data_IF_461472249390
#
_entry.id   IF_461472249390
#
_cell.length_a   1.000
_cell.length_b   1.000
_cell.length_c   1.000
_cell.angle_alpha   90.00
_cell.angle_beta   90.00
_cell.angle_gamma   90.00
#
_symmetry.space_group_name_H-M   'P 1'
#
loop_
_entity.id
_entity.type
_entity.pdbx_description
1 polymer ?
#
# COMPACT_ATOMS: atom_id res chain seq x y z
N UNK A 1 -25.80 -38.55 14.92
CA UNK A 1 -24.91 -37.61 14.52
C UNK A 1 -24.58 -36.87 13.15
N UNK A 2 -25.44 -35.61 13.12
CA UNK A 2 -26.30 -35.40 11.55
C UNK A 2 -25.18 -34.79 10.86
N UNK A 3 -24.74 -35.55 9.74
CA UNK A 3 -23.72 -35.61 8.25
C UNK A 3 -24.18 -34.34 7.81
N UNK A 4 -25.58 -33.33 8.23
CA UNK A 4 -25.90 -32.00 7.54
C UNK A 4 -24.42 -30.67 8.45
N UNK A 5 -24.01 -31.31 9.82
CA UNK A 5 -23.25 -30.40 10.34
C UNK A 5 -22.15 -29.94 9.87
N UNK A 6 -21.21 -31.42 9.50
CA UNK A 6 -20.02 -31.10 8.35
C UNK A 6 -19.76 -30.67 7.05
N UNK A 7 -20.63 -30.65 6.28
CA UNK A 7 -21.17 -30.18 5.16
C UNK A 7 -20.88 -28.37 5.66
N UNK A 8 -21.81 -28.24 6.67
CA UNK A 8 -21.83 -26.19 6.69
C UNK A 8 -20.15 -26.22 7.02
N UNK A 9 -19.43 -27.63 8.16
CA UNK A 9 -18.15 -26.72 8.47
C UNK A 9 -17.02 -26.73 7.12
N UNK A 10 -17.50 -27.67 6.40
CA UNK A 10 -16.61 -27.84 5.32
C UNK A 10 -16.33 -26.64 3.95
N UNK A 11 -17.68 -26.21 3.68
CA UNK A 11 -18.01 -25.09 3.02
C UNK A 11 -17.61 -24.03 3.40
N UNK A 12 -18.03 -23.64 5.19
CA UNK A 12 -17.51 -21.89 5.79
C UNK A 12 -15.66 -22.36 5.39
N UNK A 13 -14.94 -23.09 5.46
CA UNK A 13 -14.00 -22.77 4.93
C UNK A 13 -13.26 -22.63 3.66
N UNK A 14 -14.31 -22.90 2.87
CA UNK A 14 -13.94 -22.45 1.30
C UNK A 14 -14.12 -21.31 0.84
N UNK A 15 -15.07 -20.75 1.89
CA UNK A 15 -15.85 -19.30 1.22
C UNK A 15 -14.62 -18.08 1.93
N UNK A 16 -14.09 -18.49 2.96
CA UNK A 16 -13.43 -17.13 4.04
C UNK A 16 -11.84 -17.00 4.01
N UNK A 17 -11.53 -18.23 2.91
CA UNK A 17 -9.83 -18.46 3.62
C UNK A 17 -9.03 -17.42 2.45
N UNK A 18 -8.60 -16.28 3.30
CA UNK A 18 -7.77 -14.94 2.21
C UNK A 18 -6.62 -15.63 1.88
N UNK A 19 -6.17 -15.76 0.57
CA UNK A 19 -5.06 -16.57 0.24
C UNK A 19 -4.02 -15.02 -0.08
N UNK A 20 -3.76 -14.66 1.35
CA UNK A 20 -2.98 -13.54 1.27
C UNK A 20 -1.75 -14.02 1.27
N UNK A 21 -0.93 -12.84 -0.03
CA UNK A 21 0.38 -12.97 0.06
C UNK A 21 1.41 -11.83 0.34
N UNK A 22 1.99 -11.83 1.83
CA UNK A 22 2.77 -11.02 2.34
C UNK A 22 4.22 -9.99 1.55
N UNK A 23 4.35 -9.09 1.03
CA UNK A 23 5.80 -8.38 0.56
C UNK A 23 6.78 -9.49 0.79
N UNK A 24 7.59 -9.53 0.18
CA UNK A 24 9.11 -9.61 0.24
C UNK A 24 9.70 -9.03 0.84
N UNK A 25 10.76 -9.01 1.62
CA UNK A 25 11.12 -8.23 2.71
C UNK A 25 12.29 -7.29 1.81
N UNK A 26 12.47 -7.81 0.68
CA UNK A 26 13.61 -6.84 -0.51
C UNK A 26 12.69 -5.38 -1.11
N UNK A 27 11.15 -6.22 -0.87
CA UNK A 27 10.36 -5.19 -1.87
C UNK A 27 9.57 -4.72 -0.64
N UNK A 28 9.84 -4.26 0.25
CA UNK A 28 9.78 -3.39 1.50
C UNK A 28 10.92 -1.85 1.95
N UNK A 29 10.42 -1.42 1.02
CA UNK A 29 11.09 0.29 1.34
C UNK A 29 11.38 0.57 2.82
N UNK A 30 12.39 1.77 3.45
CA UNK A 30 12.05 2.07 4.58
C UNK A 30 12.52 3.68 4.10
N UNK A 31 11.11 4.11 3.97
CA UNK A 31 11.11 5.73 4.11
C UNK A 31 11.61 6.70 5.15
N UNK A 32 11.47 8.13 4.92
CA UNK A 32 12.33 9.26 5.92
C UNK A 32 11.03 9.98 6.24
N UNK A 33 10.70 9.83 7.32
CA UNK A 33 9.59 10.74 7.86
C UNK A 33 9.65 11.55 8.71
N UNK A 34 9.08 12.97 9.06
CA UNK A 34 9.67 14.19 10.14
C UNK A 34 7.95 13.74 11.10
N UNK A 35 8.51 14.25 12.39
CA UNK A 35 7.25 14.22 13.34
C UNK A 35 7.05 15.51 13.33
N UNK A 36 5.54 16.09 13.89
CA UNK A 36 6.01 17.70 14.40
C UNK A 36 6.75 17.95 15.36
N UNK A 37 7.46 19.26 15.62
CA UNK A 37 8.10 19.50 17.08
C UNK A 37 7.30 19.35 18.10
N UNK A 38 7.61 18.58 18.81
CA UNK A 38 6.72 18.24 20.46
C UNK A 38 6.59 16.72 20.57
N UNK A 39 6.15 16.17 19.63
CA UNK A 39 6.16 14.59 19.55
C UNK A 39 7.53 13.96 20.27
N UNK A 40 8.21 14.62 20.59
CA UNK A 40 9.92 13.93 20.89
C UNK A 40 9.04 13.81 22.72
N UNK A 41 8.31 14.30 22.92
CA UNK A 41 8.32 14.75 24.62
C UNK A 41 7.60 13.00 25.28
N UNK A 42 7.63 12.79 26.30
CA UNK A 42 6.50 11.91 26.55
C UNK A 42 5.37 11.96 27.14
N UNK A 43 4.80 13.53 27.06
CA UNK A 43 3.87 14.28 27.18
C UNK A 43 2.87 13.23 25.58
N UNK A 44 2.29 12.41 25.99
CA UNK A 44 1.21 11.79 24.89
C UNK A 44 1.63 12.23 23.46
N UNK A 45 1.74 11.23 22.69
CA UNK A 45 2.28 12.10 21.15
C UNK A 45 0.57 11.96 20.86
N UNK A 46 -0.26 13.03 20.57
CA UNK A 46 -1.29 13.65 20.62
C UNK A 46 -1.87 13.17 19.03
N UNK A 47 -2.94 12.15 19.18
CA UNK A 47 -3.56 10.67 18.54
C UNK A 47 -4.05 11.45 17.41
N UNK A 48 -4.57 11.54 16.16
CA UNK A 48 -5.28 12.01 15.23
C UNK A 48 -5.66 10.99 13.97
N UNK A 49 -7.01 11.44 13.65
CA UNK A 49 -7.43 10.56 12.57
C UNK A 49 -6.42 10.65 11.65
N UNK A 50 -6.32 9.30 11.05
CA UNK A 50 -5.18 9.05 9.56
C UNK A 50 -5.75 10.05 8.69
N UNK A 51 -4.33 10.60 7.51
CA UNK A 51 -4.75 11.29 6.66
C UNK A 51 -4.07 9.89 5.39
N UNK A 52 -4.71 9.90 4.12
CA UNK A 52 -4.39 8.75 3.41
C UNK A 52 -4.34 9.71 2.27
N UNK A 53 -3.21 9.57 1.13
CA UNK A 53 -3.04 9.99 0.06
C UNK A 53 -3.33 8.82 -1.14
N UNK A 54 -4.23 9.26 -2.25
CA UNK A 54 -3.99 8.09 -2.84
C UNK A 54 -3.56 9.09 -4.23
N UNK A 55 -2.76 7.56 -4.79
CA UNK A 55 -1.69 7.50 -5.96
C UNK A 55 -2.80 6.78 -6.75
N UNK A 56 -3.04 6.64 -8.14
CA UNK A 56 -3.02 6.06 -9.11
C UNK A 56 -2.07 5.89 -10.45
N UNK A 57 -2.10 4.48 -10.76
CA UNK A 57 -1.21 4.30 -11.21
C UNK A 57 -1.50 4.40 -12.83
N UNK A 58 -1.05 4.45 -13.91
CA UNK A 58 -1.32 4.66 -15.22
C UNK A 58 -2.25 3.92 -16.22
N UNK A 59 -2.41 2.03 -15.26
CA UNK A 59 -3.75 1.20 -15.40
C UNK A 59 -4.71 1.69 -15.18
N UNK A 60 -4.59 2.76 -14.52
CA UNK A 60 -6.37 3.42 -14.04
C UNK A 60 -6.73 4.46 -15.44
N UNK A 61 -6.16 4.97 -16.24
CA UNK A 61 -6.21 5.04 -16.78
C UNK A 61 -6.64 4.63 -17.81
N UNK A 62 -6.47 3.31 -18.13
CA UNK A 62 -7.16 2.20 -19.41
C UNK A 62 -8.68 2.15 -18.99
N UNK A 63 -9.45 2.77 -18.36
CA UNK A 63 -10.90 2.23 -17.78
C UNK A 63 -11.44 2.88 -18.58
N UNK A 64 -12.50 2.73 -18.65
CA UNK A 64 -13.86 3.79 -19.34
C UNK A 64 -14.11 4.81 -18.27
N UNK A 65 -14.17 5.99 -18.79
CA UNK A 65 -14.51 6.82 -17.62
C UNK A 65 -15.67 6.50 -16.35
N UNK A 66 -17.11 5.97 -16.72
CA UNK A 66 -17.69 5.10 -15.72
C UNK A 66 -17.09 4.36 -15.19
N UNK A 67 -16.07 3.77 -15.35
CA UNK A 67 -14.77 2.44 -14.48
C UNK A 67 -13.94 3.37 -13.87
N UNK A 68 -13.94 4.53 -13.89
CA UNK A 68 -12.83 5.29 -13.39
C UNK A 68 -13.75 5.81 -12.19
N UNK A 69 -15.08 6.59 -12.06
CA UNK A 69 -15.91 7.09 -11.56
C UNK A 69 -16.01 5.77 -10.29
N UNK A 70 -16.54 4.84 -10.75
CA UNK A 70 -16.95 3.95 -10.28
C UNK A 70 -15.67 3.18 -9.62
N UNK A 71 -14.29 3.35 -9.69
CA UNK A 71 -13.19 2.74 -8.99
C UNK A 71 -13.16 3.91 -7.84
N UNK A 72 -12.88 5.37 -8.30
CA UNK A 72 -12.80 6.51 -7.14
C UNK A 72 -14.04 6.49 -5.95
N UNK A 73 -15.02 6.28 -6.53
CA UNK A 73 -16.20 6.01 -5.77
C UNK A 73 -15.30 4.78 -4.26
N UNK A 74 -15.20 3.88 -5.04
CA UNK A 74 -15.37 2.40 -3.93
C UNK A 74 -13.87 2.50 -2.90
N UNK A 75 -12.48 3.31 -4.17
CA UNK A 75 -11.98 3.78 -2.96
C UNK A 75 -11.37 4.91 -2.49
N UNK A 76 -12.40 5.74 -2.79
CA UNK A 76 -12.71 6.96 -1.33
C UNK A 76 -13.77 6.30 -0.55
N UNK A 77 -14.66 5.94 -0.62
CA UNK A 77 -15.56 5.04 0.28
C UNK A 77 -14.70 4.50 0.92
N UNK A 78 -14.17 3.52 0.67
CA UNK A 78 -13.15 2.58 1.64
C UNK A 78 -11.82 3.46 2.58
N UNK A 79 -11.14 4.30 1.90
CA UNK A 79 -10.44 5.34 2.40
C UNK A 79 -10.58 6.37 3.73
N UNK A 80 -11.80 7.39 3.18
CA UNK A 80 -12.90 7.50 4.48
C UNK A 80 -13.38 6.86 6.18
N UNK A 81 -13.38 5.39 5.77
CA UNK A 81 -13.54 4.67 6.46
C UNK A 81 -11.98 4.89 7.32
N UNK A 82 -11.31 4.47 7.10
CA UNK A 82 -10.33 4.26 7.38
C UNK A 82 -9.66 5.67 8.24
N UNK A 83 -9.98 7.05 7.78
CA UNK A 83 -9.83 8.00 8.13
C UNK A 83 -10.46 8.46 9.70
N UNK A 84 -11.73 7.87 9.30
CA UNK A 84 -13.02 8.07 10.57
C UNK A 84 -13.05 6.93 11.44
N UNK A 85 -12.20 6.06 11.36
CA UNK A 85 -11.81 4.94 12.53
C UNK A 85 -10.14 4.80 12.57
N UNK A 86 -9.33 4.76 12.26
CA UNK A 86 -8.35 4.61 12.92
C UNK A 86 -7.14 5.98 13.39
N UNK A 87 -7.06 6.46 14.13
CA UNK A 87 -5.85 7.21 14.70
C UNK A 87 -4.58 6.92 14.71
N UNK A 88 -3.79 7.73 14.53
CA UNK A 88 -2.20 7.53 13.83
C UNK A 88 -1.14 8.78 14.85
N UNK A 89 0.22 8.97 14.97
CA UNK A 89 0.76 9.58 15.74
C UNK A 89 0.81 10.18 14.57
N UNK A 90 0.66 11.83 14.11
CA UNK A 90 0.58 12.42 12.84
C UNK A 90 2.11 12.70 12.02
N UNK A 91 2.49 12.49 10.61
CA UNK A 91 3.60 12.92 10.33
C UNK A 91 3.50 14.13 9.90
N UNK A 92 4.50 14.74 10.13
CA UNK A 92 4.91 16.22 9.09
C UNK A 92 5.22 16.07 7.79
N UNK A 93 5.84 15.05 7.20
CA UNK A 93 6.05 14.72 5.85
C UNK A 93 6.20 13.28 5.99
N UNK A 94 6.19 13.00 4.83
CA UNK A 94 7.09 11.73 3.56
C UNK A 94 7.64 11.79 2.81
N UNK A 95 8.85 11.69 2.88
CA UNK A 95 9.58 10.67 1.26
C UNK A 95 9.81 9.75 1.34
N UNK A 96 9.39 8.98 0.19
CA UNK A 96 9.41 7.93 0.13
C UNK A 96 11.28 7.46 -1.10
N UNK A 97 11.74 6.14 -0.68
CA UNK A 97 12.75 5.57 -1.49
C UNK A 97 12.47 5.01 -2.70
N UNK A 98 13.20 5.45 -3.85
CA UNK A 98 12.76 4.58 -5.13
C UNK A 98 12.76 3.31 -5.38
N UNK A 99 12.20 2.40 -5.70
CA UNK A 99 12.48 1.27 -6.46
C UNK A 99 13.28 0.89 -7.44
N UNK A 100 14.75 0.32 -6.83
CA UNK A 100 15.67 0.16 -7.81
C UNK A 100 15.54 -1.18 -8.17
N UNK A 101 15.87 -1.49 -9.58
CA UNK A 101 15.96 -2.25 -10.44
C UNK A 101 17.29 -2.79 -10.26
N UNK A 102 17.87 -4.01 -9.63
CA UNK A 102 18.80 -4.48 -9.73
C UNK A 102 20.24 -4.23 -8.62
N UNK A 103 21.54 -4.22 -8.65
CA UNK A 103 21.85 -3.26 -7.49
C UNK A 103 21.75 -2.26 -6.95
N UNK A 104 21.06 -1.79 -5.88
CA UNK A 104 21.36 -0.83 -5.20
C UNK A 104 22.29 -0.34 -4.23
N UNK A 105 22.91 1.16 -4.62
CA UNK A 105 23.63 1.87 -3.33
C UNK A 105 22.90 3.14 -3.04
N UNK A 106 22.71 3.60 -1.63
CA UNK A 106 22.43 4.79 -1.52
C UNK A 106 23.74 5.67 -0.75
N UNK A 107 23.67 6.86 -1.72
CA UNK A 107 24.58 8.16 -1.36
C UNK A 107 24.36 8.72 0.31
N UNK A 108 25.05 9.72 0.62
CA UNK A 108 24.96 10.40 1.72
C UNK A 108 24.12 11.45 1.83
N UNK A 109 23.82 11.81 0.36
CA UNK A 109 22.82 13.09 -0.06
C UNK A 109 21.48 12.57 -0.20
N UNK A 110 21.21 11.34 0.42
CA UNK A 110 19.85 10.53 0.06
C UNK A 110 19.36 10.22 -1.49
N UNK A 111 20.49 10.34 -2.47
CA UNK A 111 20.09 9.80 -3.70
C UNK A 111 20.89 8.33 -3.94
N UNK A 112 19.90 8.04 -4.83
CA UNK A 112 19.62 6.27 -5.11
C UNK A 112 20.41 6.11 -6.41
N UNK A 113 21.95 5.07 -6.76
CA UNK A 113 22.30 4.88 -7.40
C UNK A 113 22.01 3.12 -7.45
N UNK A 114 20.94 2.82 -8.70
CA UNK A 114 20.50 1.62 -9.45
C UNK A 114 21.29 1.22 -10.24
N UNK A 115 21.33 -0.36 -10.75
CA UNK A 115 21.95 -0.58 -11.74
C UNK A 115 21.25 -0.82 -12.94
N UNK A 116 20.23 -1.00 -13.17
CA UNK A 116 19.50 -1.10 -14.31
C UNK A 116 18.04 -0.38 -14.40
N UNK A 117 17.55 -0.19 -13.39
CA UNK A 117 16.15 0.80 -13.66
C UNK A 117 15.83 1.52 -12.36
N UNK A 118 14.94 2.34 -12.01
CA UNK A 118 14.17 2.92 -10.81
C UNK A 118 13.09 3.96 -10.78
N UNK A 119 12.03 3.23 -10.37
CA UNK A 119 10.44 3.45 -10.48
C UNK A 119 9.91 3.85 -8.94
N UNK A 120 9.26 4.92 -9.04
CA UNK A 120 8.52 5.62 -7.73
C UNK A 120 7.27 4.50 -7.60
N UNK A 121 7.84 3.18 -7.53
CA UNK A 121 7.01 2.08 -7.44
C UNK A 121 6.97 1.91 -5.91
N UNK A 122 5.35 1.56 -5.90
CA UNK A 122 4.79 0.83 -4.37
C UNK A 122 4.02 -0.98 -5.15
N UNK A 123 4.65 -1.57 -4.20
CA UNK A 123 4.39 -2.86 -4.93
C UNK A 123 4.44 -3.16 -6.58
N UNK A 124 3.12 -3.42 -7.16
CA UNK A 124 2.46 -3.25 -8.49
C UNK A 124 2.67 -1.94 -9.29
N UNK A 125 2.27 -0.78 -8.51
CA UNK A 125 1.51 0.22 -8.90
C UNK A 125 3.08 1.12 -8.89
N UNK A 126 3.02 2.38 -10.15
CA UNK A 126 3.92 3.25 -10.38
C UNK A 126 3.41 4.68 -10.35
N UNK A 127 3.89 5.60 -9.55
CA UNK A 127 3.69 6.75 -8.76
C UNK A 127 3.22 7.63 -10.35
N UNK A 128 2.41 8.77 -10.19
CA UNK A 128 2.29 9.93 -11.37
C UNK A 128 3.77 10.69 -11.65
N UNK A 129 4.13 10.93 -12.45
CA UNK A 129 5.28 11.93 -12.23
C UNK A 129 5.20 12.96 -11.54
N UNK A 130 4.11 13.35 -11.21
CA UNK A 130 3.42 14.48 -10.29
C UNK A 130 4.11 13.87 -8.80
N UNK A 131 4.24 12.90 -8.81
CA UNK A 131 4.82 12.09 -7.30
C UNK A 131 5.93 12.49 -6.88
N UNK A 132 6.45 14.03 -6.32
CA UNK A 132 7.48 14.73 -5.97
C UNK A 132 8.09 14.19 -4.72
N UNK A 133 7.40 13.25 -3.86
CA UNK A 133 7.53 13.15 -2.28
C UNK A 133 8.62 11.42 -2.70
N UNK A 134 9.31 11.03 -3.89
CA UNK A 134 10.35 10.08 -3.33
C UNK A 134 11.37 10.78 -3.66
N UNK A 135 12.99 10.20 -3.01
CA UNK A 135 14.04 10.32 -3.25
C UNK A 135 14.80 10.12 -4.51
N UNK A 136 15.66 11.30 -4.58
CA UNK A 136 16.25 10.99 -6.16
C UNK A 136 17.24 9.78 -6.40
N UNK A 137 16.72 9.24 -7.30
CA UNK A 137 17.54 8.10 -8.07
C UNK A 137 18.51 8.71 -9.33
N UNK A 138 19.43 7.82 -9.57
CA UNK A 138 20.36 7.79 -10.71
C UNK A 138 20.40 6.29 -11.02
N UNK A 139 20.69 6.23 -12.75
CA UNK A 139 21.07 4.87 -13.07
C UNK A 139 22.62 4.69 -13.36
N UNK A 140 23.08 3.23 -13.39
CA UNK A 140 24.65 3.63 -13.26
C UNK A 140 24.97 3.20 -15.07
N UNK A 141 26.25 4.46 -15.42
CA UNK A 141 26.62 4.13 -16.28
C UNK A 141 25.82 4.35 -17.57
N UNK A 142 24.18 4.33 -17.23
CA UNK A 142 22.89 4.17 -18.42
C UNK A 142 22.06 5.53 -17.93
N UNK A 143 21.22 5.67 -19.24
CA UNK A 143 19.94 6.76 -18.43
C UNK A 143 19.15 5.40 -18.20
N UNK A 144 17.99 5.91 -17.20
CA UNK A 144 17.19 4.96 -16.11
C UNK A 144 15.91 4.58 -17.67
N UNK A 145 16.31 3.34 -17.81
CA UNK A 145 14.64 2.93 -19.05
C UNK A 145 13.28 3.58 -18.54
N UNK A 146 12.79 3.83 -17.04
CA UNK A 146 11.97 4.84 -16.99
C UNK A 146 11.99 5.72 -16.65
N UNK A 147 11.20 6.68 -16.97
CA UNK A 147 11.81 8.10 -17.56
C UNK A 147 10.45 8.92 -16.46
N UNK A 148 10.72 9.30 -15.08
CA UNK A 148 10.43 9.91 -14.19
C UNK A 148 10.99 11.17 -13.65
N UNK A 149 10.32 11.97 -13.22
CA UNK A 149 10.97 13.30 -13.10
C UNK A 149 10.24 13.87 -11.86
N UNK A 150 10.58 15.29 -10.98
CA UNK A 150 9.64 15.74 -9.98
C UNK A 150 10.49 14.49 -8.52
N UNK A 151 11.80 14.96 -8.69
CA UNK A 151 12.23 14.29 -7.13
C UNK A 151 12.76 15.09 -6.05
N UNK A 152 12.76 14.29 -5.39
CA UNK A 152 13.46 15.37 -3.68
C UNK A 152 12.35 16.29 -2.92
N UNK A 153 11.16 15.93 -3.01
CA UNK A 153 10.28 16.68 -2.49
C UNK A 153 9.84 15.98 -1.10
N UNK A 154 8.66 16.58 -0.51
CA UNK A 154 7.80 15.68 0.79
C UNK A 154 6.64 16.12 0.10
N UNK A 155 6.02 14.75 1.22
CA UNK A 155 4.39 14.93 0.77
C UNK A 155 4.40 15.07 2.22
N UNK A 156 3.67 16.86 2.13
CA UNK A 156 2.80 17.12 3.58
C UNK A 156 1.53 16.89 3.91
N UNK A 157 0.56 16.68 4.60
CA UNK A 157 -0.63 16.49 5.15
C UNK A 157 -0.85 15.12 4.80
N UNK A 158 -0.02 14.03 4.57
CA UNK A 158 -0.52 12.89 4.63
C UNK A 158 0.26 11.79 5.68
N UNK A 159 -0.01 10.77 6.04
CA UNK A 159 0.32 9.53 7.46
C UNK A 159 0.32 8.38 7.03
N UNK A 160 -0.16 8.23 5.40
CA UNK A 160 0.11 6.64 4.63
C UNK A 160 -0.43 6.84 3.41
N UNK A 161 0.48 6.80 2.12
CA UNK A 161 0.30 6.66 1.06
C UNK A 161 -0.31 5.58 0.24
N UNK A 162 -1.46 5.48 -0.12
CA UNK A 162 -2.33 4.50 -0.80
C UNK A 162 -2.00 4.57 -2.40
N UNK A 163 -1.07 3.40 -2.92
CA UNK A 163 -1.35 3.48 -4.19
C UNK A 163 -2.19 2.31 -4.84
N UNK A 164 -2.83 2.49 -5.72
CA UNK A 164 -3.76 1.94 -6.31
C UNK A 164 -3.72 1.68 -7.87
N UNK A 165 -3.40 0.21 -8.59
CA UNK A 165 -3.63 -0.24 -9.58
C UNK A 165 -4.99 -1.21 -10.47
N UNK A 166 -5.22 -1.25 -11.54
CA UNK A 166 -5.87 -1.95 -12.27
C UNK A 166 -5.48 -3.09 -13.33
N UNK A 167 -4.36 -3.90 -13.01
CA UNK A 167 -3.37 -4.84 -13.15
C UNK A 167 -3.67 -6.57 -13.14
N UNK A 168 -3.61 -7.25 -14.23
CA UNK A 168 -3.79 -8.28 -13.92
C UNK A 168 -2.90 -9.44 -13.59
N UNK A 169 -1.86 -9.05 -13.53
CA UNK A 169 -0.65 -10.28 -13.51
C UNK A 169 -0.49 -11.08 -12.12
N UNK A 170 -1.05 -10.81 -11.21
CA UNK A 170 -1.04 -11.77 -10.10
C UNK A 170 -2.63 -11.49 -9.20
N UNK A 171 -3.50 -11.60 -10.42
CA UNK A 171 -5.31 -11.96 -10.55
C UNK A 171 -5.50 -13.38 -10.43
N UNK A 172 -6.00 -13.67 -9.65
CA UNK A 172 -6.47 -15.26 -9.71
C UNK A 172 -7.90 -14.76 -10.15
N UNK A 173 -8.38 -16.21 -10.68
CA UNK A 173 -9.50 -15.84 -11.10
C UNK A 173 -10.87 -15.47 -10.51
N UNK A 174 -10.92 -15.84 -9.00
CA UNK A 174 -11.68 -15.05 -8.41
C UNK A 174 -11.47 -13.78 -7.26
N UNK A 175 -10.35 -13.42 -7.37
CA UNK A 175 -9.56 -12.45 -6.87
C UNK A 175 -10.23 -11.34 -7.03
N UNK A 176 -10.68 -10.36 -6.27
CA UNK A 176 -11.63 -8.94 -6.85
C UNK A 176 -10.72 -8.13 -6.60
N UNK A 177 -9.75 -8.01 -5.69
CA UNK A 177 -8.53 -7.32 -5.25
C UNK A 177 -7.45 -8.33 -4.32
N UNK A 178 -6.06 -7.21 -4.52
CA UNK A 178 -5.28 -7.59 -3.51
C UNK A 178 -4.44 -6.48 -2.94
N UNK A 179 -3.95 -6.41 -2.02
CA UNK A 179 -3.11 -5.91 -1.06
C UNK A 179 -1.54 -5.52 -0.10
N UNK A 180 -0.99 -4.84 -0.15
CA UNK A 180 0.20 -5.08 0.66
C UNK A 180 0.58 -3.99 1.16
N UNK A 181 1.71 -4.08 2.09
CA UNK A 181 2.34 -2.65 2.36
C UNK A 181 3.98 -2.88 1.58
N UNK A 182 4.32 -1.69 1.28
CA UNK A 182 5.62 -0.96 0.65
C UNK A 182 6.61 -0.61 1.24
N UNK A 183 5.99 0.72 2.20
CA UNK A 183 7.45 1.68 3.12
C UNK A 183 7.12 1.47 4.34
N UNK A 184 8.28 1.54 5.05
CA UNK A 184 7.73 1.75 6.81
C UNK A 184 8.47 2.64 7.12
N UNK A 185 7.95 3.48 8.12
CA UNK A 185 8.60 4.07 9.16
C UNK A 185 9.54 3.89 9.89
N UNK A 186 10.68 4.38 9.45
CA UNK A 186 11.88 4.01 9.88
C UNK A 186 12.03 4.01 11.73
N UNK A 187 11.20 4.57 12.12
CA UNK A 187 11.18 5.01 13.82
C UNK A 187 10.12 3.91 14.35
N UNK A 188 9.10 3.79 13.76
CA UNK A 188 8.10 3.39 14.42
C UNK A 188 7.56 1.67 13.51
N UNK A 189 8.40 1.07 12.56
CA UNK A 189 8.05 0.53 11.95
C UNK A 189 6.73 0.37 11.34
N UNK A 190 5.92 1.49 11.19
CA UNK A 190 4.20 1.86 11.22
C UNK A 190 4.44 1.41 9.46
N UNK A 191 3.73 0.85 8.89
CA UNK A 191 3.46 1.82 7.15
C UNK A 191 3.04 2.41 6.89
N UNK A 192 3.55 3.03 6.24
CA UNK A 192 3.45 4.54 5.43
C UNK A 192 3.53 4.68 4.30
N UNK A 193 3.13 3.33 3.36
CA UNK A 193 2.91 3.76 1.79
C UNK A 193 2.16 1.94 1.67
N UNK A 194 1.25 1.52 1.16
CA UNK A 194 0.75 0.79 0.90
C UNK A 194 0.21 0.48 -0.59
N UNK A 195 -0.23 -0.66 -1.60
CA UNK A 195 -0.74 -0.44 -2.62
C UNK A 195 -1.86 -1.52 -2.38
N UNK A 196 -2.94 -1.18 -3.11
CA UNK A 196 -4.13 -2.44 -3.88
C UNK A 196 -3.93 -2.28 -5.06
N UNK A 197 -4.02 -3.32 -5.85
CA UNK A 197 -4.50 -3.59 -6.79
C UNK A 197 -5.83 -4.35 -7.15
N UNK A 198 -6.52 -3.85 -8.03
CA UNK A 198 -8.05 -3.97 -8.35
C UNK A 198 -8.28 -5.02 -9.79
N UNK A 199 -8.44 -5.96 -9.38
CA UNK A 199 -8.38 -6.89 -10.55
C UNK A 199 -9.30 -6.72 -12.25
N UNK A 200 -8.69 -6.54 -13.10
CA UNK A 200 -9.76 -6.11 -14.28
C UNK A 200 -10.48 -6.73 -14.54
N UNK A 201 -10.29 -8.17 -14.59
CA UNK A 201 -11.18 -8.97 -15.03
C UNK A 201 -12.21 -9.08 -14.54
N UNK A 202 -12.81 -9.39 -12.52
CA UNK A 202 -13.54 -8.92 -11.69
C UNK A 202 -14.02 -7.54 -12.16
N UNK A 203 -13.49 -6.38 -12.19
CA UNK A 203 -13.83 -5.20 -11.89
C UNK A 203 -14.62 -4.97 -13.00
N UNK A 204 -14.33 -5.01 -14.84
CA UNK A 204 -15.06 -4.85 -15.58
C UNK A 204 -16.41 -5.72 -15.35
N UNK A 205 -16.50 -6.92 -14.98
CA UNK A 205 -17.71 -7.48 -14.32
C UNK A 205 -18.75 -7.13 -13.12
N UNK A 206 -18.37 -6.32 -12.81
CA UNK A 206 -18.67 -5.91 -11.17
C UNK A 206 -20.42 -5.42 -11.47
N UNK A 207 -20.85 -5.91 -11.16
CA UNK A 207 -22.89 -5.63 -11.10
C UNK A 207 -22.86 -4.42 -10.00
N UNK A 208 -23.67 -3.53 -9.98
CA UNK A 208 -23.88 -2.35 -9.45
C UNK A 208 -24.93 -2.85 -7.67
N UNK A 209 -25.51 -4.05 -7.95
CA UNK A 209 -25.40 -4.58 -6.38
C UNK A 209 -24.79 -5.42 -6.06
N UNK A 210 -23.57 -5.16 -6.32
CA UNK A 210 -21.87 -5.65 -5.92
C UNK A 210 -20.96 -4.57 -5.04
N UNK A 211 -21.66 -3.53 -4.88
CA UNK A 211 -20.56 -2.22 -4.95
C UNK A 211 -20.76 -2.16 -3.28
N UNK A 212 -21.32 -3.02 -2.10
CA UNK A 212 -21.11 -3.46 -1.24
C UNK A 212 -20.01 -4.24 -0.67
N UNK A 213 -19.89 -5.68 -1.38
CA UNK A 213 -18.73 -6.47 -1.10
C UNK A 213 -17.69 -5.83 -2.00
N UNK A 214 -17.69 -5.43 -3.09
CA UNK A 214 -16.17 -4.36 -2.95
C UNK A 214 -15.83 -3.62 -2.08
N UNK A 215 -16.50 -2.35 -1.73
CA UNK A 215 -15.80 -2.37 -0.57
C UNK A 215 -15.63 -2.66 0.92
N UNK A 216 -16.08 -3.56 0.77
CA UNK A 216 -15.48 -4.57 1.85
C UNK A 216 -14.37 -5.25 1.96
N UNK A 217 -14.34 -5.64 0.30
CA UNK A 217 -13.21 -6.38 -0.10
C UNK A 217 -12.09 -5.34 -0.43
N UNK A 218 -12.21 -4.38 -0.67
CA UNK A 218 -11.15 -3.18 -0.65
C UNK A 218 -10.65 -2.78 0.63
N UNK A 219 -11.45 -2.53 1.90
CA UNK A 219 -11.15 -2.29 2.94
C UNK A 219 -10.95 -3.78 3.71
N UNK A 220 -11.02 -4.61 3.33
CA UNK A 220 -10.39 -5.99 3.87
C UNK A 220 -8.58 -5.90 3.64
N UNK A 221 -8.19 -5.75 2.16
CA UNK A 221 -6.95 -5.40 1.66
C UNK A 221 -6.21 -4.38 2.19
N UNK A 222 -6.74 -3.51 2.34
CA UNK A 222 -6.31 -1.83 3.02
C UNK A 222 -6.24 -2.16 4.33
N UNK A 223 -6.46 -3.14 5.04
CA UNK A 223 -5.89 -3.57 6.49
C UNK A 223 -4.58 -4.21 6.52
N UNK A 224 -4.64 -5.42 5.15
CA UNK A 224 -3.31 -5.91 4.78
C UNK A 224 -1.86 -4.99 4.55
N UNK A 225 -2.63 -3.73 4.04
CA UNK A 225 -1.48 -2.84 3.74
C UNK A 225 -1.45 -2.08 4.89
N UNK A 226 -1.79 -1.96 5.85
CA UNK A 226 -1.58 -1.52 7.17
C UNK A 226 -0.91 -1.80 8.17
N UNK A 227 -1.71 -2.98 8.45
CA UNK A 227 -0.77 -4.06 9.71
C UNK A 227 -0.87 -5.13 9.51
N UNK A 228 -2.28 -5.36 9.24
CA UNK A 228 -2.64 -7.33 9.26
C UNK A 228 -1.77 -8.12 8.63
N UNK A 229 -0.42 -7.82 8.24
CA UNK A 229 0.83 -8.96 7.57
C UNK A 229 1.23 -9.53 8.07
N UNK A 230 1.62 -11.01 7.94
CA UNK A 230 2.04 -12.10 8.18
C UNK A 230 3.86 -11.54 8.83
N UNK A 231 4.15 -11.03 7.74
CA UNK A 231 5.59 -9.96 7.50
C UNK A 231 5.68 -8.66 8.92
N UNK A 232 4.82 -8.49 9.09
CA UNK A 232 4.79 -7.24 9.81
C UNK A 232 4.83 -7.46 11.42
N UNK A 233 4.43 -8.49 11.64
CA UNK A 233 4.12 -9.08 13.31
C UNK A 233 5.13 -9.11 14.12
N UNK A 234 6.03 -9.34 13.52
CA UNK A 234 7.54 -9.45 14.20
C UNK A 234 7.76 -8.40 14.46
N UNK A 235 7.45 -6.95 13.75
CA UNK A 235 7.83 -5.64 14.12
C UNK A 235 6.74 -5.10 15.38
N UNK A 236 5.82 -5.80 15.72
CA UNK A 236 4.78 -4.87 16.82
C UNK A 236 4.85 -5.99 17.71
N UNK A 237 5.10 -5.16 18.85
CA UNK A 237 4.98 -5.94 20.33
C UNK A 237 3.70 -6.72 20.71
N UNK A 238 4.24 -8.11 21.04
CA UNK A 238 3.38 -8.82 21.22
C UNK A 238 2.96 -9.89 20.07
N UNK A 239 2.66 -9.20 19.29
CA UNK A 239 2.57 -9.59 18.24
C UNK A 239 3.15 -11.37 16.87
N UNK A 240 4.15 -11.08 17.80
CA UNK A 240 5.39 -12.52 17.64
C UNK A 240 5.31 -13.51 18.02
N UNK A 241 5.92 -14.61 17.60
CA UNK A 241 5.84 -15.59 18.27
C UNK A 241 5.92 -15.36 19.75
N UNK A 242 5.39 -16.05 20.70
CA UNK A 242 5.28 -16.43 22.16
C UNK A 242 6.25 -17.14 22.28
N UNK A 243 7.38 -16.53 22.80
CA UNK A 243 8.11 -16.75 23.54
C UNK A 243 7.59 -17.85 24.95
N UNK A 244 7.50 -19.51 24.82
CA UNK A 244 6.68 -20.25 25.92
C UNK A 244 7.90 -20.57 26.52
#
# INVERSE_FOLDING_TARGET
>A
MNLRLLHATLAVRLILACDYVPPKPEDVIIAKTEYAAGSRSKREAAWDWIRIETEYDSSFNLLTEEKKELLEDLITTARDYFETTVKVRRLASIQLAPSCQGQTRKFPNDTYLCAADCEKRCGGAIASQDAHYFMHCVCLDIECPTKQYNWGGKLTSADFVLFVSVIEGNCGKQTLAYAQHCALDKDSNRPIAGHVNICPSQFHKMKSNEFGQWIATIKHELIHAFVFSSSLFQLFPGAGKVQR
#
